data_IF_172156770656
#
_entry.id   IF_172156770656
#
_cell.length_a   1.000
_cell.length_b   1.000
_cell.length_c   1.000
_cell.angle_alpha   90.00
_cell.angle_beta   90.00
_cell.angle_gamma   90.00
#
_symmetry.space_group_name_H-M   'P 1'
#
loop_
_entity.id
_entity.type
_entity.pdbx_description
1 polymer ?
#
# COMPACT_ATOMS: atom_id res chain seq x y z
N UNK A 1 -31.25 -35.27 32.59
CA UNK A 1 -31.32 -33.65 32.52
C UNK A 1 -30.48 -33.16 31.19
N UNK A 2 -30.95 -32.33 30.29
CA UNK A 2 -30.04 -32.28 28.87
C UNK A 2 -29.33 -30.89 29.46
N UNK A 3 -28.01 -30.91 29.24
CA UNK A 3 -26.84 -29.94 29.22
C UNK A 3 -27.22 -29.02 27.76
N UNK A 4 -27.71 -27.83 28.12
CA UNK A 4 -27.63 -26.96 27.19
C UNK A 4 -26.04 -26.63 26.55
N UNK A 5 -25.56 -26.86 25.44
CA UNK A 5 -25.04 -26.10 24.63
C UNK A 5 -25.51 -24.70 24.17
N UNK A 6 -24.68 -23.60 24.78
CA UNK A 6 -25.11 -22.30 24.51
C UNK A 6 -24.16 -21.92 23.10
N UNK A 7 -24.97 -22.06 22.03
CA UNK A 7 -24.34 -21.64 20.81
C UNK A 7 -23.64 -20.47 20.73
N UNK A 8 -22.44 -19.95 20.35
CA UNK A 8 -21.51 -18.21 20.33
C UNK A 8 -22.03 -18.17 18.88
N UNK A 9 -23.45 -16.68 18.88
CA UNK A 9 -23.55 -16.35 17.80
C UNK A 9 -22.18 -15.93 16.55
N UNK A 10 -22.05 -16.18 16.07
CA UNK A 10 -20.96 -15.39 14.43
C UNK A 10 -21.67 -14.13 14.38
N UNK A 11 -20.89 -13.07 14.41
CA UNK A 11 -21.75 -11.92 13.58
C UNK A 11 -22.09 -12.02 12.71
N UNK A 12 -23.11 -11.35 12.17
CA UNK A 12 -24.21 -11.58 11.01
C UNK A 12 -23.30 -10.69 10.56
N UNK A 13 -23.04 -10.57 8.63
CA UNK A 13 -22.58 -10.43 7.70
C UNK A 13 -23.70 -10.35 6.53
N UNK A 14 -24.67 -9.63 7.29
CA UNK A 14 -25.66 -8.98 5.76
C UNK A 14 -25.58 -7.62 5.54
N UNK A 15 -25.18 -6.93 4.83
CA UNK A 15 -24.81 -5.51 3.79
C UNK A 15 -26.21 -5.73 3.47
N UNK A 16 -26.84 -4.10 4.04
CA UNK A 16 -28.10 -3.25 3.59
C UNK A 16 -27.17 -2.59 2.31
N UNK A 17 -27.37 -2.63 1.37
CA UNK A 17 -27.18 -2.32 -0.31
C UNK A 17 -28.11 -0.55 -0.51
N UNK A 18 -28.39 -0.15 0.56
CA UNK A 18 -29.12 0.90 0.31
C UNK A 18 -28.90 2.64 0.83
N UNK A 19 -27.47 2.56 0.68
CA UNK A 19 -26.97 3.70 1.06
C UNK A 19 -26.65 4.51 -0.16
N UNK A 20 -26.71 5.13 -1.38
CA UNK A 20 -25.75 5.83 -2.13
C UNK A 20 -24.86 6.77 -1.80
N UNK A 21 -23.97 5.71 -1.35
CA UNK A 21 -22.77 6.79 -0.33
C UNK A 21 -21.27 6.08 -0.66
N UNK A 22 -20.35 6.08 -1.10
CA UNK A 22 -19.09 5.58 -1.29
C UNK A 22 -18.81 4.38 -1.21
N UNK A 23 -18.98 3.21 -2.22
CA UNK A 23 -18.93 1.70 -2.04
C UNK A 23 -17.09 1.68 -1.80
N UNK A 24 -17.01 1.36 -0.53
CA UNK A 24 -15.63 1.15 -0.02
C UNK A 24 -14.72 -0.24 -0.70
N UNK A 25 -15.57 -0.97 -1.69
CA UNK A 25 -14.96 -2.08 -2.28
C UNK A 25 -14.64 -3.27 -1.10
N UNK A 26 -13.39 -3.87 -1.57
CA UNK A 26 -12.98 -4.56 -0.55
C UNK A 26 -11.89 -4.16 0.40
N UNK A 27 -11.64 -3.30 0.72
CA UNK A 27 -11.20 -2.00 1.40
C UNK A 27 -11.11 -2.90 2.82
N UNK A 28 -10.13 -2.12 3.54
CA UNK A 28 -10.03 -2.25 5.23
C UNK A 28 -9.29 -1.32 5.20
N UNK A 29 -9.55 -0.57 6.59
CA UNK A 29 -8.51 -0.34 7.55
C UNK A 29 -7.37 -0.40 7.98
N UNK A 30 -6.69 -0.38 7.58
CA UNK A 30 -5.20 -1.29 8.42
C UNK A 30 -5.00 -1.43 9.69
N UNK A 31 -5.21 -0.06 10.56
CA UNK A 31 -5.27 -0.41 12.06
C UNK A 31 -6.11 -1.13 12.37
N UNK A 32 -7.35 -1.40 12.03
CA UNK A 32 -8.31 -2.21 12.51
C UNK A 32 -7.90 -3.71 12.30
N UNK A 33 -6.74 -3.98 12.06
CA UNK A 33 -6.35 -5.21 11.77
C UNK A 33 -5.18 -5.88 11.83
N UNK A 34 -4.29 -4.76 12.24
CA UNK A 34 -2.52 -4.75 12.56
C UNK A 34 -2.44 -3.69 13.14
N UNK A 35 -1.66 -4.01 14.00
CA UNK A 35 -1.55 -2.07 15.00
C UNK A 35 0.38 -2.21 14.67
N UNK A 36 0.80 -3.71 14.34
CA UNK A 36 2.24 -3.50 14.45
C UNK A 36 3.17 -2.29 13.18
N UNK A 37 2.61 -2.42 12.42
CA UNK A 37 2.83 -1.12 11.20
C UNK A 37 2.84 -0.17 11.23
N UNK A 38 3.79 0.56 10.92
CA UNK A 38 3.77 1.85 11.67
C UNK A 38 2.93 3.15 9.96
N UNK A 39 1.96 3.63 10.14
CA UNK A 39 1.68 4.32 9.37
C UNK A 39 2.11 6.11 9.23
N UNK A 40 2.48 6.15 7.70
CA UNK A 40 3.04 8.15 7.78
C UNK A 40 2.93 8.53 6.05
N UNK A 41 1.68 7.89 6.00
CA UNK A 41 0.58 8.52 4.82
C UNK A 41 1.35 9.67 4.28
N UNK A 42 2.88 9.68 3.61
CA UNK A 42 3.17 10.99 2.99
C UNK A 42 2.11 11.96 2.46
N UNK A 43 1.11 11.68 1.83
CA UNK A 43 0.56 12.54 0.69
C UNK A 43 -0.76 13.01 1.44
N UNK A 44 -0.75 12.77 2.85
CA UNK A 44 -1.51 13.48 4.10
C UNK A 44 -0.74 14.27 4.50
N UNK A 45 0.60 14.70 4.16
CA UNK A 45 1.38 15.31 4.27
C UNK A 45 1.79 16.76 3.46
N UNK A 46 2.51 17.50 3.98
CA UNK A 46 3.71 18.43 2.96
C UNK A 46 4.74 17.85 2.57
N UNK A 47 5.42 17.20 3.12
CA UNK A 47 6.43 15.96 3.22
C UNK A 47 6.39 15.03 1.67
N UNK A 48 6.22 15.34 0.69
CA UNK A 48 6.28 14.67 -0.37
C UNK A 48 6.56 15.44 -1.24
N UNK A 49 6.77 15.04 -3.06
CA UNK A 49 7.28 15.11 -3.99
C UNK A 49 6.50 16.73 -4.35
N UNK A 50 5.21 16.79 -4.14
CA UNK A 50 4.15 17.68 -4.63
C UNK A 50 4.02 19.08 -3.40
N UNK A 51 4.91 18.94 -2.56
CA UNK A 51 4.47 19.62 -1.50
C UNK A 51 3.39 20.81 -1.11
N UNK A 52 2.42 20.02 -1.36
CA UNK A 52 1.29 19.58 -0.91
C UNK A 52 0.48 18.53 -0.38
N UNK A 53 -0.52 18.89 0.60
CA UNK A 53 -1.14 18.09 1.23
C UNK A 53 -2.55 17.32 -0.13
N UNK A 54 -2.50 16.15 -0.39
CA UNK A 54 -3.15 15.62 -1.35
C UNK A 54 -4.46 14.61 -0.96
N UNK A 55 -4.42 13.98 0.31
CA UNK A 55 -4.98 13.56 0.93
C UNK A 55 -5.74 13.82 2.22
N UNK A 56 -7.09 13.69 2.24
CA UNK A 56 -7.62 14.40 3.28
C UNK A 56 -7.25 14.00 4.64
N UNK A 57 -7.35 12.75 5.10
CA UNK A 57 -6.51 12.50 6.20
C UNK A 57 -5.90 11.09 5.64
N UNK A 58 -4.86 11.02 7.36
CA UNK A 58 -3.71 9.97 7.01
C UNK A 58 -4.34 8.43 7.22
N UNK A 59 -5.80 8.10 6.86
CA UNK A 59 -6.95 6.73 7.33
C UNK A 59 -6.05 5.90 6.36
N UNK A 60 -4.81 5.05 6.99
CA UNK A 60 -4.10 3.82 5.64
C UNK A 60 -5.77 2.85 5.36
N UNK A 61 -5.65 3.08 4.12
CA UNK A 61 -7.02 1.10 3.69
C UNK A 61 -5.94 0.46 2.83
N UNK A 62 -6.01 -0.42 2.36
CA UNK A 62 -5.57 -1.67 1.58
C UNK A 62 -6.87 -2.61 1.19
N UNK A 63 -7.00 -3.55 0.00
CA UNK A 63 -7.70 -5.17 -0.42
C UNK A 63 -7.08 -5.99 0.86
N UNK A 64 -8.10 -6.06 1.25
CA UNK A 64 -7.87 -7.40 2.11
C UNK A 64 -7.19 -8.31 1.55
N UNK A 65 -6.85 -8.85 0.87
CA UNK A 65 -6.50 -9.95 0.02
C UNK A 65 -4.67 -9.55 0.09
N UNK A 66 -4.83 -8.44 -0.47
CA UNK A 66 -3.58 -7.82 -0.55
C UNK A 66 -2.52 -7.76 0.78
N UNK A 67 -3.64 -6.82 2.19
CA UNK A 67 -2.97 -6.81 3.43
C UNK A 67 -2.68 -8.36 4.17
N UNK A 68 -3.93 -9.22 3.54
CA UNK A 68 -2.90 -10.76 4.49
C UNK A 68 -1.50 -11.14 3.59
N UNK A 69 -1.40 -11.04 2.46
CA UNK A 69 -0.06 -11.09 1.60
C UNK A 69 0.92 -10.09 2.84
N UNK A 70 0.84 -8.99 3.12
CA UNK A 70 1.38 -7.86 3.47
C UNK A 70 1.83 -8.06 5.02
N UNK A 71 0.76 -8.68 5.31
CA UNK A 71 1.18 -9.54 7.01
C UNK A 71 2.40 -10.68 6.92
N UNK A 72 2.24 -11.28 5.84
CA UNK A 72 3.13 -12.55 5.59
C UNK A 72 4.56 -12.35 5.36
N UNK A 73 4.49 -11.09 4.69
CA UNK A 73 6.01 -10.19 4.83
C UNK A 73 6.30 -9.56 6.35
N UNK A 74 5.38 -9.02 6.29
CA UNK A 74 5.55 -8.21 8.44
C UNK A 74 5.91 -9.32 9.20
N UNK A 75 5.37 -10.63 9.09
CA UNK A 75 5.76 -11.72 10.42
C UNK A 75 7.69 -11.80 9.88
N UNK A 76 7.75 -12.26 8.79
CA UNK A 76 8.95 -12.22 8.00
C UNK A 76 9.82 -11.50 8.63
N UNK A 77 9.66 -10.19 8.81
CA UNK A 77 10.27 -8.79 9.21
C UNK A 77 10.44 -8.39 10.53
N UNK A 78 9.42 -8.93 11.29
CA UNK A 78 9.42 -8.79 12.43
C UNK A 78 10.52 -10.16 12.99
N UNK A 79 10.42 -11.10 12.79
CA UNK A 79 11.48 -12.11 13.39
C UNK A 79 12.97 -11.48 12.94
N UNK A 80 13.01 -10.77 11.95
CA UNK A 80 13.86 -10.64 11.71
C UNK A 80 14.56 -9.22 12.08
N UNK A 81 13.86 -8.96 13.55
CA UNK A 81 13.84 -7.69 14.05
C UNK A 81 13.63 -6.35 13.43
N UNK A 82 12.28 -6.25 12.16
CA UNK A 82 11.97 -4.93 11.60
C UNK A 82 10.56 -4.66 11.90
N UNK A 83 10.51 -3.66 11.36
CA UNK A 83 9.12 -3.77 11.40
C UNK A 83 8.96 -2.87 9.64
N UNK A 84 7.40 -3.02 8.93
CA UNK A 84 7.19 -1.85 8.26
C UNK A 84 6.34 -0.60 8.42
N UNK A 85 7.04 0.18 7.24
CA UNK A 85 6.31 1.56 7.53
C UNK A 85 5.64 1.72 6.29
N UNK A 86 4.65 2.15 6.60
CA UNK A 86 3.80 2.39 5.26
C UNK A 86 3.76 3.83 4.30
N UNK A 87 4.50 4.51 3.34
CA UNK A 87 4.40 5.88 3.18
C UNK A 87 2.89 6.14 1.86
N UNK A 88 2.31 4.89 1.16
CA UNK A 88 0.93 4.67 0.52
C UNK A 88 0.76 3.48 0.75
N UNK A 89 -0.74 3.27 0.24
CA UNK A 89 -1.34 2.79 -0.01
C UNK A 89 -2.78 2.85 -0.74
N UNK A 90 -3.39 2.44 -0.38
CA UNK A 90 -4.81 2.59 -1.05
C UNK A 90 -5.13 4.29 -1.41
N UNK A 91 -4.67 4.61 -2.68
CA UNK A 91 -5.07 6.04 -3.19
C UNK A 91 -6.33 6.17 -3.79
N UNK A 92 -7.56 6.83 -3.43
CA UNK A 92 -8.48 7.37 -4.47
C UNK A 92 -8.63 7.70 -6.07
N UNK A 93 -9.09 7.51 -7.01
CA UNK A 93 -9.38 8.24 -8.15
C UNK A 93 -8.91 10.07 -8.04
N UNK A 94 -9.77 10.53 -7.28
CA UNK A 94 -9.64 12.07 -6.81
C UNK A 94 -8.47 12.59 -6.17
N UNK A 95 -7.74 11.74 -5.74
CA UNK A 95 -6.12 12.08 -5.03
C UNK A 95 -5.40 11.65 -6.45
N UNK A 96 -5.61 10.33 -7.40
CA UNK A 96 -4.73 10.70 -8.68
C UNK A 96 -4.91 11.95 -9.58
N UNK A 97 -6.29 12.15 -9.48
CA UNK A 97 -6.56 13.57 -10.63
C UNK A 97 -6.18 14.73 -10.28
N UNK A 98 -5.63 14.70 -8.35
CA UNK A 98 -4.87 16.21 -7.70
C UNK A 98 -3.25 15.99 -8.28
N UNK A 99 -2.83 14.58 -8.29
CA UNK A 99 -1.48 14.81 -8.53
C UNK A 99 -1.15 15.20 -9.91
N UNK A 100 -2.21 14.50 -10.77
CA UNK A 100 -2.03 15.24 -12.34
C UNK A 100 -2.37 16.96 -12.80
N UNK A 101 -3.12 17.15 -12.03
CA UNK A 101 -3.35 18.32 -11.36
C UNK A 101 -1.93 19.18 -11.01
N UNK A 102 -1.41 18.60 -10.03
CA UNK A 102 -0.48 19.58 -9.78
C UNK A 102 0.97 19.69 -10.95
N UNK A 103 1.19 18.11 -11.40
CA UNK A 103 2.14 17.42 -11.50
C UNK A 103 1.63 16.67 -13.22
N UNK A 104 1.84 17.29 -14.10
CA UNK A 104 0.80 16.63 -15.69
C UNK A 104 2.17 15.91 -16.34
N UNK A 105 2.92 15.50 -15.81
CA UNK A 105 4.03 14.61 -16.44
C UNK A 105 4.17 12.82 -16.11
N UNK A 106 3.50 12.40 -17.44
CA UNK A 106 3.57 10.73 -17.31
C UNK A 106 5.02 9.85 -17.64
N UNK A 107 5.67 10.46 -17.11
CA UNK A 107 6.97 9.84 -16.73
C UNK A 107 7.30 9.90 -15.02
N UNK A 108 6.21 10.88 -14.59
CA UNK A 108 6.30 10.78 -13.06
C UNK A 108 5.22 10.30 -12.00
N UNK A 109 4.15 10.84 -13.11
CA UNK A 109 2.55 10.49 -12.26
C UNK A 109 1.83 9.66 -13.52
N UNK A 110 1.29 8.80 -12.86
CA UNK A 110 0.20 8.08 -13.95
C UNK A 110 -0.81 8.73 -14.47
N UNK A 111 -1.41 9.34 -15.29
CA UNK A 111 -2.52 9.62 -16.22
C UNK A 111 -3.42 8.88 -14.95
N UNK A 112 -5.18 10.14 -14.47
CA UNK A 112 -6.12 9.49 -14.20
C UNK A 112 -7.13 8.15 -15.47
N UNK A 113 -7.21 7.47 -14.36
CA UNK A 113 -8.51 6.57 -15.42
C UNK A 113 -9.40 7.12 -15.20
N UNK A 114 -9.70 6.83 -16.91
CA UNK A 114 -11.02 6.85 -17.95
C UNK A 114 -12.14 5.69 -17.25
N UNK A 115 -12.81 5.99 -16.21
CA UNK A 115 -13.62 4.86 -15.27
C UNK A 115 -14.58 4.54 -16.70
N UNK A 116 -15.70 5.47 -17.14
CA UNK A 116 -16.18 4.88 -18.54
C UNK A 116 -15.87 4.14 -19.25
N UNK A 117 -14.64 4.32 -19.42
CA UNK A 117 -14.03 3.42 -20.65
C UNK A 117 -13.60 2.08 -20.36
N UNK A 118 -12.37 2.02 -18.84
CA UNK A 118 -12.01 1.38 -18.75
C UNK A 118 -12.49 -0.34 -17.91
N UNK A 119 -12.34 -1.53 -18.78
CA UNK A 119 -13.38 -2.66 -18.56
C UNK A 119 -12.16 -3.95 -17.94
N UNK A 120 -11.27 -3.30 -18.36
CA UNK A 120 -9.95 -4.17 -16.64
C UNK A 120 -9.14 -3.54 -16.31
N UNK A 121 -8.67 -3.94 -15.25
CA UNK A 121 -7.92 -3.38 -14.32
C UNK A 121 -6.72 -4.28 -13.65
N UNK A 122 -5.76 -3.70 -13.27
CA UNK A 122 -4.68 -3.70 -13.16
C UNK A 122 -4.07 -3.83 -11.38
N UNK A 123 -3.09 -4.18 -10.72
CA UNK A 123 -2.59 -3.96 -9.45
C UNK A 123 -2.08 -2.05 -9.54
N UNK A 124 -2.64 -1.39 -9.06
CA UNK A 124 -2.62 -0.63 -8.82
C UNK A 124 -2.88 0.40 -6.75
N UNK A 125 -2.37 1.62 -6.30
CA UNK A 125 -2.63 1.72 -5.27
C UNK A 125 -4.74 2.19 -5.29
N UNK A 126 -4.98 2.71 -6.55
CA UNK A 126 -6.32 2.71 -6.62
C UNK A 126 -7.60 1.38 -6.47
N UNK A 127 -6.90 0.65 -6.48
CA UNK A 127 -7.61 -0.75 -6.17
C UNK A 127 -7.40 -1.38 -4.56
N UNK A 128 -5.97 -0.21 -4.16
CA UNK A 128 -5.60 -0.84 -2.70
C UNK A 128 -4.78 -1.88 -3.12
N UNK A 129 -4.47 -2.46 -4.30
CA UNK A 129 -3.05 -3.77 -4.34
C UNK A 129 -1.94 -3.36 -4.62
N UNK A 130 -1.49 -2.00 -4.41
CA UNK A 130 -0.03 -1.42 -4.35
C UNK A 130 0.19 -0.82 -2.88
N UNK A 131 1.08 -1.10 -2.37
CA UNK A 131 2.02 -0.29 -1.32
C UNK A 131 3.69 0.52 -1.42
N UNK A 132 3.18 1.53 -0.67
CA UNK A 132 5.07 1.99 -0.71
C UNK A 132 4.94 1.60 0.62
N UNK A 133 6.77 0.93 0.92
CA UNK A 133 7.14 1.25 2.30
C UNK A 133 8.69 0.94 2.55
N UNK A 134 9.07 1.31 3.60
CA UNK A 134 10.33 1.47 3.86
C UNK A 134 10.35 0.33 5.08
N UNK A 135 11.73 -0.31 5.68
CA UNK A 135 11.95 -0.82 6.79
C UNK A 135 12.21 0.24 8.19
N UNK A 136 11.78 -0.25 8.83
CA UNK A 136 12.19 0.10 10.17
C UNK A 136 13.18 -0.69 11.43
N UNK A 137 13.97 -0.53 12.20
CA UNK A 137 14.30 -1.58 13.68
C UNK A 137 13.03 -1.26 14.72
N UNK A 138 13.11 -1.90 15.71
CA UNK A 138 11.89 -2.25 16.66
C UNK A 138 11.96 -0.81 17.24
N UNK A 139 12.70 0.32 17.07
CA UNK A 139 12.34 1.30 17.77
C UNK A 139 11.47 2.41 16.50
N UNK A 140 11.54 1.95 15.78
CA UNK A 140 11.38 2.65 14.69
C UNK A 140 11.91 3.37 13.93
N UNK A 141 13.08 3.23 14.00
CA UNK A 141 13.81 4.34 13.20
C UNK A 141 14.08 3.38 11.63
N UNK A 142 14.10 4.10 10.83
CA UNK A 142 14.07 3.68 9.60
C UNK A 142 15.57 3.86 8.67
N UNK A 143 15.26 2.14 8.60
CA UNK A 143 16.95 1.74 7.66
C UNK A 143 17.19 2.82 6.27
N UNK A 144 18.30 2.54 6.55
CA UNK A 144 18.96 3.45 5.08
C UNK A 144 18.23 2.39 3.65
N UNK A 145 18.25 3.37 3.23
CA UNK A 145 17.57 2.61 1.56
C UNK A 145 18.14 3.63 0.72
N UNK A 146 18.59 3.31 -0.68
CA UNK A 146 19.20 3.84 -1.92
C UNK A 146 18.80 5.54 -2.15
N UNK A 147 17.73 5.97 -1.83
CA UNK A 147 17.07 7.02 -2.16
C UNK A 147 16.46 7.47 -1.17
N UNK A 148 15.85 8.82 -1.26
CA UNK A 148 14.46 9.40 -0.26
C UNK A 148 13.46 8.49 -0.79
N UNK A 149 12.24 8.86 -0.67
CA UNK A 149 10.77 8.53 -1.26
C UNK A 149 10.67 9.23 -2.42
N UNK A 150 9.87 8.94 -3.00
CA UNK A 150 9.55 9.83 -4.48
C UNK A 150 10.93 10.38 -5.10
N UNK A 151 12.12 9.64 -5.17
CA UNK A 151 12.94 10.08 -5.82
C UNK A 151 12.84 9.51 -7.49
N UNK A 152 12.34 9.93 -7.99
CA UNK A 152 12.45 9.30 -9.83
C UNK A 152 13.85 9.22 -10.48
N UNK A 153 14.54 9.36 -10.43
CA UNK A 153 16.14 9.12 -11.00
C UNK A 153 15.87 7.33 -11.14
N UNK A 154 16.92 7.10 -12.02
CA UNK A 154 17.29 5.83 -12.26
C UNK A 154 17.83 4.86 -10.63
N UNK A 155 18.88 5.91 -10.18
CA UNK A 155 19.21 5.27 -8.77
C UNK A 155 18.01 4.53 -8.08
N UNK A 156 17.01 4.99 -8.09
CA UNK A 156 15.92 4.48 -7.16
C UNK A 156 15.27 3.30 -7.50
N UNK A 157 15.55 2.57 -8.70
CA UNK A 157 15.33 1.02 -9.29
C UNK A 157 16.09 0.44 -8.46
N UNK A 158 15.39 -1.22 -8.36
CA UNK A 158 16.06 -2.01 -7.02
C UNK A 158 16.94 -2.83 -8.29
N UNK A 159 17.05 -2.91 -9.52
CA UNK A 159 17.26 -3.64 -10.52
C UNK A 159 19.26 -2.95 -10.94
N UNK A 160 19.13 -2.03 -10.83
CA UNK A 160 20.22 -1.29 -11.05
C UNK A 160 21.21 -1.73 -9.75
N UNK A 161 20.91 -1.96 -8.83
CA UNK A 161 21.79 -1.50 -7.38
C UNK A 161 22.75 -2.56 -7.00
N UNK A 162 24.35 -1.84 -7.07
CA UNK A 162 25.38 -2.88 -6.31
C UNK A 162 25.02 -3.09 -5.01
N UNK A 163 24.93 -4.59 -4.69
CA UNK A 163 24.83 -4.90 -3.39
C UNK A 163 26.26 -4.63 -2.33
N UNK A 164 27.03 -3.77 -2.74
CA UNK A 164 28.04 -3.48 -1.80
C UNK A 164 27.83 -2.49 -0.52
N UNK A 165 26.81 -1.52 -0.88
CA UNK A 165 26.55 -0.70 0.81
C UNK A 165 25.41 -1.33 1.06
N UNK A 166 25.34 -0.63 2.57
CA UNK A 166 23.73 -0.66 3.35
C UNK A 166 22.75 -0.51 2.86
N UNK A 167 22.63 0.38 2.07
CA UNK A 167 21.35 0.34 1.77
C UNK A 167 20.44 -0.20 0.80
N UNK A 168 21.31 -0.85 -0.02
CA UNK A 168 21.34 -1.84 -1.29
C UNK A 168 21.04 -3.07 -0.68
N UNK A 169 21.66 -3.35 0.63
CA UNK A 169 21.61 -4.63 0.77
C UNK A 169 19.96 -5.01 2.00
N UNK A 170 19.96 -3.14 2.40
CA UNK A 170 18.52 -3.40 2.71
C UNK A 170 16.96 -3.36 1.81
N UNK A 171 17.35 -2.59 0.74
CA UNK A 171 16.62 -3.05 -0.28
C UNK A 171 16.19 -3.92 -0.79
N UNK A 172 17.66 -4.65 -1.15
CA UNK A 172 17.33 -6.24 -1.63
C UNK A 172 16.45 -7.15 -0.98
N UNK A 173 16.63 -6.95 0.54
CA UNK A 173 15.96 -7.57 1.47
C UNK A 173 14.87 -7.59 1.35
N UNK A 174 14.42 -6.23 1.35
CA UNK A 174 13.06 -5.76 1.40
C UNK A 174 12.35 -5.98 0.47
N UNK A 175 12.83 -6.53 -0.71
CA UNK A 175 12.43 -6.50 -2.70
C UNK A 175 12.18 -8.32 -2.06
N UNK A 176 13.35 -8.80 -1.36
CA UNK A 176 12.87 -10.61 -1.67
C UNK A 176 11.86 -11.27 -0.58
N UNK A 177 11.60 -10.82 0.72
CA UNK A 177 10.92 -10.80 1.21
C UNK A 177 9.12 -10.28 0.82
N UNK A 178 9.35 -9.14 0.28
CA UNK A 178 7.89 -8.69 -0.30
C UNK A 178 7.48 -10.06 -1.44
N UNK A 179 8.66 -10.38 -2.40
CA UNK A 179 8.39 -11.16 -3.29
C UNK A 179 7.93 -12.87 -2.92
N UNK A 180 8.93 -13.15 -1.58
CA UNK A 180 8.06 -13.96 -1.24
C UNK A 180 6.86 -14.55 -0.73
N UNK A 181 6.31 -13.38 -0.61
CA UNK A 181 4.88 -12.94 0.11
C UNK A 181 3.93 -13.11 -1.31
N UNK A 182 4.29 -12.87 -2.24
CA UNK A 182 3.92 -12.74 -3.57
C UNK A 182 3.74 -11.35 -4.08
N UNK A 183 4.04 -10.88 -3.55
CA UNK A 183 4.46 -8.73 -4.16
C UNK A 183 4.74 -9.22 -5.72
N UNK A 184 4.96 -8.26 -6.50
CA UNK A 184 5.62 -7.95 -7.17
C UNK A 184 6.90 -6.45 -7.28
N UNK A 185 7.71 -6.80 -7.65
CA UNK A 185 8.21 -5.21 -7.13
C UNK A 185 8.62 -4.10 -8.29
N UNK A 186 8.35 -3.27 -8.02
CA UNK A 186 8.34 -2.00 -9.19
C UNK A 186 9.93 -1.92 -9.92
N UNK A 187 9.80 -1.57 -11.32
CA UNK A 187 11.89 -1.99 -11.71
C UNK A 187 12.73 -0.33 -11.24
N UNK A 188 11.69 0.54 -11.14
CA UNK A 188 11.90 1.85 -11.09
C UNK A 188 12.32 2.62 -9.72
N UNK A 189 11.22 2.16 -8.53
CA UNK A 189 10.83 2.82 -7.66
C UNK A 189 11.48 1.23 -6.14
N UNK A 190 12.28 1.85 -5.57
CA UNK A 190 12.44 0.56 -4.54
C UNK A 190 11.57 0.51 -3.27
N UNK A 191 10.39 1.25 -3.42
CA UNK A 191 9.80 1.27 -2.01
C UNK A 191 8.18 0.46 -2.32
N UNK A 192 8.01 0.61 -3.67
CA UNK A 192 6.96 0.49 -4.49
C UNK A 192 6.56 -1.34 -4.86
N UNK A 193 5.58 -1.89 -4.04
CA UNK A 193 5.09 -3.38 -4.63
C UNK A 193 3.65 -3.34 -4.86
N UNK A 194 3.53 -3.79 -5.43
CA UNK A 194 2.24 -4.71 -6.45
C UNK A 194 1.74 -6.27 -6.24
N UNK A 195 0.49 -6.27 -5.63
CA UNK A 195 -0.33 -7.38 -5.69
C UNK A 195 0.22 -8.08 -6.93
N UNK A 196 0.69 -9.81 -6.69
CA UNK A 196 1.28 -10.02 -8.17
C UNK A 196 0.05 -11.43 -8.10
N UNK A 197 -0.38 -11.65 -7.13
CA UNK A 197 -1.38 -12.91 -6.67
C UNK A 197 -2.86 -13.26 -7.50
N UNK A 198 -3.29 -11.95 -6.77
CA UNK A 198 -4.80 -11.89 -6.35
C UNK A 198 -5.32 -11.44 -8.27
N UNK A 199 -6.81 -11.72 -8.26
CA UNK A 199 -7.68 -11.14 -9.31
C UNK A 199 -7.56 -8.92 -8.84
N UNK A 200 -7.43 -8.09 -10.15
CA UNK A 200 -7.33 -7.21 -9.98
C UNK A 200 -8.95 -6.27 -9.87
N UNK A 201 -9.73 -6.04 -8.75
CA UNK A 201 -10.20 -5.26 -8.88
C UNK A 201 -10.73 -4.08 -9.08
N UNK A 202 -12.28 -3.63 -9.58
CA UNK A 202 -12.60 -2.36 -10.05
C UNK A 202 -11.37 -0.97 -9.12
N UNK A 203 -11.17 -0.51 -9.81
CA UNK A 203 -10.63 1.36 -9.02
C UNK A 203 -11.65 1.80 -8.29
N UNK A 204 -11.32 2.19 -7.46
CA UNK A 204 -12.16 3.20 -6.14
C UNK A 204 -11.88 4.46 -5.76
N UNK A 205 -12.86 5.08 -5.96
CA UNK A 205 -12.95 6.86 -5.33
C UNK A 205 -13.63 6.80 -4.45
N UNK A 206 -13.11 5.80 -3.24
CA UNK A 206 -13.74 5.96 -1.99
C UNK A 206 -12.68 7.16 -1.45
N UNK A 207 -13.41 8.12 -0.56
CA UNK A 207 -12.23 9.64 -0.07
C UNK A 207 -11.58 9.01 1.46
N UNK A 208 -10.70 9.30 1.23
CA UNK A 208 -9.71 9.24 2.37
C UNK A 208 -8.97 10.42 2.74
#
# INVERSE_FOLDING_TARGET
>A
MKENHKEMNKPDMSFDSSKEGCNQGNLVKLIDVDDDFIIELRYATEDNFTGKRVYESAECYIDRETLKMLIEARNVFKRDGYRIKIWDAYRPISAQKRFWEIYPDDNFVARPPDMKTMTSFRSTHMNGQCVDITLTDMEGRELKMPTCFDDFREIAALRNNDPETEEYKNAAYMCRVMESAGFGASRTEWWHFYDNKNPHPRYLDYRI
#
